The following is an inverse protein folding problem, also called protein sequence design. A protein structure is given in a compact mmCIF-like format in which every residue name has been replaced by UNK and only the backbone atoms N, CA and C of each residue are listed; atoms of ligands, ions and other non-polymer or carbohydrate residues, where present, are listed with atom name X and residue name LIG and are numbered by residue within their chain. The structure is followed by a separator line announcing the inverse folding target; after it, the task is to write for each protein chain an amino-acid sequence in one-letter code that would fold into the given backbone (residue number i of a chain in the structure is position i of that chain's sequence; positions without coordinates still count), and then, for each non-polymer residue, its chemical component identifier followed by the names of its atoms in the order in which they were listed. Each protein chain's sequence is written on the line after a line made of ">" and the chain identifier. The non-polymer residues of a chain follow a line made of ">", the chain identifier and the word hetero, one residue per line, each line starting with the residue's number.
data_IF_331365265738
#
_entry.id   IF_331365265738
#
_cell.length_a   1.000
_cell.length_b   1.000
_cell.length_c   1.000
_cell.angle_alpha   90.00
_cell.angle_beta   90.00
_cell.angle_gamma   90.00
#
_symmetry.space_group_name_H-M   'P 1'
#
loop_
_entity.id
_entity.type
_entity.pdbx_description
1 polymer ?
#
# COMPACT_ATOMS: atom_id res chain seq x y z
N UNK A 1 11.50 -10.62 -6.69
CA UNK A 1 10.81 -9.69 -6.15
C UNK A 1 9.39 -10.42 -5.28
N UNK A 2 9.71 -10.38 -4.08
CA UNK A 2 8.30 -10.87 -3.00
C UNK A 2 7.13 -10.01 -3.42
N UNK A 3 5.83 -10.38 -3.15
CA UNK A 3 4.98 -9.92 -3.12
C UNK A 3 4.60 -8.90 -1.84
N UNK A 4 4.44 -8.08 -2.28
CA UNK A 4 3.76 -6.84 -1.42
C UNK A 4 2.84 -7.02 -0.55
N UNK A 5 2.26 -8.03 -0.93
CA UNK A 5 1.15 -8.67 0.38
C UNK A 5 1.96 -9.52 1.05
N UNK A 6 2.66 -10.35 0.94
CA UNK A 6 3.84 -11.41 1.94
C UNK A 6 4.01 -10.35 2.73
N UNK A 7 4.87 -8.96 2.81
CA UNK A 7 5.17 -8.35 3.91
C UNK A 7 4.45 -8.17 4.51
N UNK A 8 2.82 -8.20 4.93
CA UNK A 8 1.80 -7.96 5.32
C UNK A 8 0.98 -9.53 6.33
N UNK A 9 1.66 -10.34 5.66
CA UNK A 9 1.25 -11.68 6.56
C UNK A 9 1.05 -11.63 7.68
N UNK A 10 0.25 -12.45 8.48
CA UNK A 10 -0.33 -12.13 9.81
C UNK A 10 0.57 -10.76 10.25
N UNK A 11 0.39 -9.65 9.82
CA UNK A 11 0.52 -8.48 10.22
C UNK A 11 -0.55 -8.32 11.25
N UNK A 12 -0.80 -7.87 12.80
CA UNK A 12 -1.83 -7.62 13.49
C UNK A 12 -2.64 -6.97 12.89
N UNK A 13 -4.26 -6.28 13.32
CA UNK A 13 -4.81 -5.08 13.20
C UNK A 13 -5.03 -4.74 13.41
N UNK A 14 -5.42 -3.31 13.75
CA UNK A 14 -4.89 -2.16 14.55
C UNK A 14 -5.92 -2.25 15.71
N UNK A 15 -7.08 -2.98 16.15
CA UNK A 15 -7.50 -3.13 16.98
C UNK A 15 -7.18 -4.14 17.73
N UNK A 16 -6.14 -4.96 17.43
CA UNK A 16 -5.64 -6.31 17.85
C UNK A 16 -4.05 -5.61 18.85
N UNK A 17 -4.18 -4.54 18.28
CA UNK A 17 -2.64 -4.19 19.20
C UNK A 17 -3.28 -3.68 20.17
N UNK A 18 -2.34 -3.53 21.45
CA UNK A 18 -2.55 -3.16 22.86
C UNK A 18 -1.70 -1.59 23.47
N UNK A 19 -2.06 -1.27 24.55
CA UNK A 19 -1.62 0.09 24.86
C UNK A 19 0.21 -0.35 25.52
N UNK A 20 0.40 -0.98 25.90
CA UNK A 20 2.48 -1.51 26.10
C UNK A 20 2.54 -1.66 24.58
N UNK A 21 2.14 -2.08 23.48
CA UNK A 21 2.62 -1.97 22.66
C UNK A 21 2.56 -0.88 21.89
N UNK A 22 2.14 -0.08 22.06
CA UNK A 22 2.02 1.91 21.38
C UNK A 22 2.54 2.36 22.70
N UNK A 23 3.01 2.05 23.57
CA UNK A 23 3.84 3.10 24.41
C UNK A 23 5.25 3.66 24.09
N UNK A 24 5.84 3.26 23.33
CA UNK A 24 7.57 4.20 22.70
C UNK A 24 6.87 4.78 21.31
N UNK A 25 5.80 4.93 20.99
CA UNK A 25 5.05 5.53 19.77
C UNK A 25 3.95 6.85 20.34
N UNK A 26 3.39 6.28 21.70
CA UNK A 26 2.15 7.07 22.66
C UNK A 26 2.99 8.56 23.01
N UNK A 27 4.75 8.06 23.88
CA UNK A 27 5.22 8.76 23.63
C UNK A 27 6.14 10.19 23.18
N UNK A 28 5.92 9.73 21.75
CA UNK A 28 5.65 11.06 20.72
C UNK A 28 5.04 11.58 20.29
N UNK A 29 3.49 11.33 20.45
CA UNK A 29 2.84 11.45 19.49
C UNK A 29 1.52 12.71 20.76
N UNK A 30 2.01 14.04 19.97
CA UNK A 30 1.24 15.19 21.22
C UNK A 30 -0.31 14.78 21.30
N UNK A 31 -0.66 15.45 22.05
CA UNK A 31 -2.46 14.62 22.64
C UNK A 31 -3.18 15.58 21.12
N UNK A 32 -3.10 17.16 20.59
CA UNK A 32 -3.40 17.81 20.00
C UNK A 32 -3.64 16.95 18.32
N UNK A 33 -2.85 16.22 18.15
CA UNK A 33 -2.72 15.40 16.60
C UNK A 33 -3.91 14.97 16.52
N UNK A 34 -4.75 15.24 15.20
CA UNK A 34 -6.09 15.03 14.63
C UNK A 34 -5.76 13.50 14.85
N UNK A 35 -7.06 12.57 15.02
CA UNK A 35 -7.20 11.40 14.59
C UNK A 35 -6.80 10.22 13.66
N UNK A 36 -6.98 11.17 12.77
CA UNK A 36 -6.72 10.21 11.28
C UNK A 36 -5.40 10.18 11.05
N UNK A 37 -4.73 10.90 11.85
CA UNK A 37 -3.06 11.23 11.85
C UNK A 37 -2.56 10.38 12.41
N UNK A 38 -3.23 10.63 14.14
CA UNK A 38 -2.56 9.16 15.10
C UNK A 38 -2.92 7.81 14.70
N UNK A 39 -3.93 7.12 13.87
CA UNK A 39 -4.13 6.43 12.89
C UNK A 39 -3.57 6.08 12.13
N UNK A 40 -2.97 7.14 11.17
CA UNK A 40 -2.31 6.73 10.46
C UNK A 40 -0.64 6.49 10.52
N UNK A 41 -0.25 7.04 11.57
CA UNK A 41 0.76 6.57 12.26
C UNK A 41 0.98 5.76 13.23
N UNK A 42 0.33 5.21 13.71
CA UNK A 42 0.02 4.23 14.45
C UNK A 42 0.20 2.51 13.26
N UNK A 43 -0.70 2.78 12.59
CA UNK A 43 -0.86 2.09 10.67
C UNK A 43 0.59 1.79 10.84
N UNK A 44 1.35 2.75 10.57
CA UNK A 44 2.63 2.64 9.86
C UNK A 44 4.18 1.81 10.76
N UNK A 45 3.70 2.22 12.33
CA UNK A 45 4.39 2.15 13.50
C UNK A 45 4.33 0.31 13.27
N UNK A 46 2.85 -0.19 13.45
CA UNK A 46 2.38 -1.79 13.50
C UNK A 46 3.26 -2.48 12.53
N UNK A 47 3.39 -1.68 11.13
CA UNK A 47 3.60 -2.17 10.37
C UNK A 47 5.29 -2.31 10.05
N UNK A 48 5.99 -1.42 10.47
CA UNK A 48 7.49 -1.63 10.90
C UNK A 48 7.96 -2.73 11.82
N UNK A 49 7.06 -2.37 13.18
CA UNK A 49 7.54 -3.33 14.17
C UNK A 49 7.16 -4.95 13.48
N UNK A 50 6.51 -5.48 12.69
CA UNK A 50 5.88 -6.65 12.29
C UNK A 50 7.01 -7.10 11.49
N UNK A 51 7.51 -6.27 10.28
CA UNK A 51 8.64 -6.13 9.52
C UNK A 51 9.87 -6.41 10.07
N UNK A 52 10.11 -5.76 11.32
CA UNK A 52 11.70 -5.78 12.35
C UNK A 52 11.30 -7.18 12.72
N UNK A 53 10.60 -8.08 13.40
CA UNK A 53 10.22 -8.97 14.26
C UNK A 53 10.63 -10.38 13.34
N UNK A 54 9.79 -9.95 11.81
CA UNK A 54 9.30 -11.34 10.73
C UNK A 54 11.28 -11.36 10.33
N UNK A 55 12.14 -10.65 10.83
CA UNK A 55 13.34 -10.27 10.21
C UNK A 55 13.07 -10.28 8.46
N UNK A 56 12.16 -9.72 8.32
CA UNK A 56 12.37 -9.25 6.53
C UNK A 56 12.91 -8.28 6.15
N UNK A 57 12.94 -7.33 7.06
CA UNK A 57 13.28 -6.45 6.49
C UNK A 57 14.90 -5.71 7.29
N UNK A 58 15.21 -6.93 7.76
CA UNK A 58 16.75 -6.90 8.46
C UNK A 58 16.99 -5.72 9.69
N UNK A 59 15.77 -5.19 10.16
CA UNK A 59 15.71 -3.94 10.92
C UNK A 59 15.75 -4.55 12.58
N UNK A 60 17.09 -4.81 12.76
CA UNK A 60 17.73 -4.83 14.15
C UNK A 60 17.77 -3.71 15.05
N UNK A 61 16.46 -2.96 15.26
CA UNK A 61 16.22 -1.68 15.52
C UNK A 61 15.15 -1.55 16.75
N UNK A 62 15.04 -0.91 17.52
CA UNK A 62 14.65 -0.54 18.92
C UNK A 62 13.38 -0.13 18.69
N UNK A 63 12.24 -0.47 19.59
CA UNK A 63 10.77 0.01 19.25
C UNK A 63 10.60 1.68 19.10
N UNK A 64 12.14 2.59 20.00
CA UNK A 64 11.94 4.34 19.88
C UNK A 64 12.64 4.20 18.47
N UNK A 65 13.17 3.78 18.17
CA UNK A 65 13.79 4.28 16.58
C UNK A 65 12.45 3.60 15.47
N UNK A 66 12.04 2.81 15.54
CA UNK A 66 10.77 2.46 15.02
C UNK A 66 9.64 2.99 14.91
N UNK A 67 9.01 3.63 16.17
CA UNK A 67 7.96 4.71 16.34
C UNK A 67 8.82 6.32 15.89
N UNK A 68 10.04 6.38 15.77
CA UNK A 68 10.48 7.76 15.32
C UNK A 68 10.35 7.67 13.84
N UNK A 69 10.76 6.47 13.05
CA UNK A 69 10.40 6.45 11.89
C UNK A 69 9.12 6.34 10.99
N UNK A 70 7.62 5.57 11.68
CA UNK A 70 6.80 5.77 11.94
C UNK A 70 6.14 7.10 11.96
N UNK A 71 6.44 8.29 13.03
CA UNK A 71 6.19 10.08 12.77
C UNK A 71 6.84 10.00 11.52
N UNK A 72 7.77 9.81 11.38
CA UNK A 72 8.72 11.14 9.73
C UNK A 72 8.11 10.24 8.53
N UNK A 73 7.38 9.33 8.53
CA UNK A 73 6.71 8.75 7.17
C UNK A 73 5.34 9.28 7.01
N UNK A 74 4.63 9.26 8.55
CA UNK A 74 3.21 10.28 8.58
C UNK A 74 3.63 11.84 8.28
N UNK A 75 4.44 12.25 9.00
CA UNK A 75 5.09 13.50 8.63
C UNK A 75 5.07 13.52 7.45
N UNK A 76 6.04 13.18 6.29
CA UNK A 76 5.99 12.86 4.80
C UNK A 76 4.49 12.99 4.01
N UNK A 77 3.41 11.99 4.50
CA UNK A 77 2.08 11.92 4.24
C UNK A 77 1.51 13.12 4.64
N UNK A 78 1.94 13.71 5.63
CA UNK A 78 0.75 15.22 5.85
C UNK A 78 1.83 15.79 4.96
N UNK A 79 2.44 16.22 4.43
CA UNK A 79 3.18 17.49 3.85
C UNK A 79 2.87 17.00 2.19
N UNK A 80 2.89 15.62 1.93
CA UNK A 80 2.26 15.10 0.38
C UNK A 80 0.47 15.87 0.05
N UNK A 81 0.33 15.02 1.01
CA UNK A 81 -1.33 15.03 1.38
C UNK A 81 -2.31 15.99 1.72
N UNK A 82 -1.45 16.56 2.65
CA UNK A 82 -2.09 17.59 3.49
C UNK A 82 -3.07 18.49 2.78
N UNK A 83 -4.77 18.66 3.35
CA UNK A 83 -5.47 19.74 2.90
C UNK A 83 -6.28 18.89 1.58
N UNK A 84 -6.01 17.55 1.32
CA UNK A 84 -6.77 17.25 0.27
C UNK A 84 -7.97 15.85 0.74
N UNK A 85 -8.60 15.82 -0.06
CA UNK A 85 -9.71 14.75 0.77
C UNK A 85 -8.94 13.80 -0.04
N UNK A 86 -8.91 12.74 0.35
CA UNK A 86 -8.02 11.58 0.57
C UNK A 86 -9.30 10.43 0.67
N UNK A 87 -9.12 9.65 -0.71
CA UNK A 87 -10.23 7.96 -0.41
C UNK A 87 -8.78 7.16 -0.51
N UNK A 88 -8.87 6.13 0.24
CA UNK A 88 -8.46 5.08 0.36
C UNK A 88 -8.68 3.95 -0.48
N UNK A 89 -9.17 3.15 -1.15
CA UNK A 89 -9.99 2.25 -1.66
C UNK A 89 -9.24 1.04 -1.16
N UNK A 90 -10.74 -0.40 -0.86
CA UNK A 90 -10.42 -0.90 0.02
C UNK A 90 -10.44 -2.22 -0.48
N UNK A 91 -9.68 -3.08 -0.62
CA UNK A 91 -9.22 -4.58 -0.42
C UNK A 91 -8.93 -5.12 -2.16
N UNK A 92 -10.32 -5.17 -2.98
CA UNK A 92 -10.44 -5.73 -4.14
C UNK A 92 -9.76 -4.96 -5.40
N UNK A 93 -9.95 -3.85 -4.79
CA UNK A 93 -9.36 -2.12 -5.90
C UNK A 93 -8.12 -2.55 -5.56
N UNK A 94 -7.57 -2.27 -4.35
CA UNK A 94 -6.16 -2.45 -4.26
C UNK A 94 -5.07 -3.81 -4.65
N UNK A 95 -5.78 -4.41 -4.80
CA UNK A 95 -5.63 -6.10 -5.37
C UNK A 95 -6.20 -6.36 -6.80
N UNK A 96 -6.61 -5.71 -7.27
CA UNK A 96 -7.18 -5.71 -8.56
C UNK A 96 -6.09 -4.76 -9.56
N UNK A 97 -5.90 -3.32 -8.69
CA UNK A 97 -4.82 -2.90 -9.52
C UNK A 97 -3.52 -3.31 -9.02
N UNK A 98 -2.54 -4.28 -8.33
CA UNK A 98 -1.58 -4.98 -7.98
C UNK A 98 -1.73 -5.86 -9.38
N UNK A 99 -2.98 -6.72 -9.27
CA UNK A 99 -3.27 -8.07 -10.24
C UNK A 99 -3.29 -7.54 -11.66
N UNK A 100 -3.85 -6.04 -11.67
CA UNK A 100 -3.98 -5.25 -13.47
C UNK A 100 -2.57 -5.17 -14.06
N UNK A 101 -1.64 -4.38 -12.65
CA UNK A 101 -0.36 -4.27 -13.26
C UNK A 101 0.03 -5.78 -13.66
N UNK A 102 0.09 -6.20 -13.04
CA UNK A 102 1.07 -7.73 -13.58
C UNK A 102 0.18 -8.33 -14.89
N UNK A 103 -0.95 -8.10 -14.96
CA UNK A 103 -1.37 -8.76 -16.23
C UNK A 103 -0.73 -8.70 -17.77
N UNK A 104 -0.97 -6.99 -17.15
CA UNK A 104 -0.20 -5.88 -18.23
C UNK A 104 1.38 -5.87 -18.62
N UNK A 105 1.77 -6.09 -17.03
CA UNK A 105 3.12 -6.35 -17.66
C UNK A 105 3.67 -7.92 -18.33
N UNK A 106 2.91 -8.78 -17.98
CA UNK A 106 3.15 -10.21 -18.34
C UNK A 106 2.82 -10.22 -19.98
N UNK A 107 1.51 -8.85 -20.35
CA UNK A 107 1.20 -9.09 -22.28
C UNK A 107 2.54 -7.89 -22.69
N UNK A 108 3.06 -7.15 -21.99
CA UNK A 108 3.79 -6.56 -22.90
C UNK A 108 5.30 -6.78 -22.19
N UNK A 109 5.65 -8.22 -21.96
CA UNK A 109 7.13 -9.24 -22.18
C UNK A 109 6.62 -10.25 -22.99
N UNK A 110 5.57 -10.29 -24.48
CA UNK A 110 4.71 -10.73 -25.10
C UNK A 110 4.45 -12.07 -25.06
N UNK A 111 4.05 -12.53 -23.53
CA UNK A 111 2.98 -13.65 -23.54
C UNK A 111 1.74 -13.21 -23.95
N UNK A 112 1.42 -15.06 -24.55
CA UNK A 112 0.39 -14.81 -25.30
C UNK A 112 -1.05 -14.45 -24.53
N UNK A 113 -1.93 -13.89 -24.38
CA UNK A 113 -3.31 -13.78 -23.26
C UNK A 113 -3.61 -15.14 -22.80
N UNK A 114 -3.59 -16.32 -23.35
CA UNK A 114 -3.82 -17.71 -23.07
C UNK A 114 -2.67 -18.12 -21.89
N UNK A 115 -1.18 -17.74 -21.92
CA UNK A 115 -0.46 -18.07 -21.05
C UNK A 115 -0.76 -17.29 -19.73
N UNK A 116 -1.34 -15.69 -20.24
CA UNK A 116 -1.51 -14.62 -18.96
C UNK A 116 -2.66 -15.54 -18.36
N UNK A 117 -3.25 -15.72 -18.89
CA UNK A 117 -4.98 -16.30 -18.56
C UNK A 117 -4.64 -17.26 -17.44
N UNK A 118 -4.02 -18.37 -17.22
CA UNK A 118 -3.33 -19.41 -17.19
C UNK A 118 -2.78 -19.21 -15.67
N UNK A 119 -1.73 -18.31 -15.85
CA UNK A 119 -0.80 -17.69 -14.76
C UNK A 119 -1.69 -17.23 -13.36
N UNK A 120 -2.77 -16.24 -14.57
CA UNK A 120 -3.24 -15.15 -13.02
C UNK A 120 -4.44 -15.89 -12.26
N UNK A 121 -5.18 -17.10 -12.83
CA UNK A 121 -6.28 -17.68 -12.74
C UNK A 121 -7.47 -17.19 -13.50
N UNK A 122 -7.44 -16.59 -14.25
CA UNK A 122 -8.44 -15.74 -15.02
C UNK A 122 -9.15 -16.08 -16.43
N UNK A 123 -10.06 -15.81 -17.08
CA UNK A 123 -10.22 -15.52 -18.01
C UNK A 123 -9.53 -14.90 -19.68
N UNK A 124 -9.36 -15.48 -20.26
CA UNK A 124 -8.31 -14.70 -21.87
C UNK A 124 -9.77 -13.28 -22.10
N UNK A 125 -10.95 -13.60 -21.79
CA UNK A 125 -11.67 -12.17 -22.18
C UNK A 125 -11.47 -11.22 -20.63
N UNK A 126 -11.31 -11.90 -19.49
CA UNK A 126 -10.79 -10.96 -18.43
C UNK A 126 -9.50 -10.25 -18.49
N UNK A 127 -8.24 -11.27 -19.13
CA UNK A 127 -7.35 -10.29 -19.38
C UNK A 127 -7.51 -9.02 -20.46
N UNK A 128 -8.44 -9.42 -21.45
CA UNK A 128 -8.31 -8.46 -22.36
C UNK A 128 -9.57 -7.04 -21.98
N UNK A 129 -9.74 -7.07 -21.10
CA UNK A 129 -11.02 -6.25 -20.40
C UNK A 129 -10.25 -5.53 -19.47
N UNK A 130 -8.85 -5.92 -19.02
CA UNK A 130 -7.99 -5.06 -17.39
C UNK A 130 -7.36 -4.52 -18.70
N UNK A 131 -6.53 -5.30 -20.03
CA UNK A 131 -5.77 -4.50 -20.90
C UNK A 131 -5.98 -3.16 -21.42
N UNK A 132 -8.12 -3.15 -22.20
CA UNK A 132 -8.58 -2.31 -23.06
C UNK A 132 -8.84 -1.31 -21.41
N UNK A 133 -8.93 -1.63 -20.55
CA UNK A 133 -9.07 -0.51 -19.41
C UNK A 133 -7.69 0.30 -18.85
N UNK A 134 -6.82 -0.65 -18.79
CA UNK A 134 -5.17 0.20 -19.18
C UNK A 134 -5.06 1.20 -20.04
N UNK A 135 -5.13 0.59 -21.41
CA UNK A 135 -4.67 1.63 -22.47
C UNK A 135 -5.66 2.63 -22.24
N UNK A 136 -7.11 2.68 -21.67
CA UNK A 136 -8.38 3.64 -21.37
C UNK A 136 -7.19 4.80 -20.99
N UNK A 137 -7.21 4.43 -19.88
CA UNK A 137 -6.30 4.87 -18.56
C UNK A 137 -5.53 5.51 -19.13
N UNK A 138 -4.29 4.68 -19.72
CA UNK A 138 -3.03 5.58 -20.17
C UNK A 138 -3.20 6.93 -21.10
N UNK A 139 -4.04 6.53 -22.23
CA UNK A 139 -4.48 7.68 -23.32
C UNK A 139 -5.04 8.94 -22.05
N UNK A 140 -5.82 8.53 -21.45
CA UNK A 140 -6.38 9.78 -20.61
C UNK A 140 -5.40 10.19 -19.66
N UNK A 141 -4.21 9.93 -19.16
CA UNK A 141 -3.32 10.60 -18.51
C UNK A 141 -2.57 11.13 -20.06
N UNK A 142 -2.45 10.50 -20.78
CA UNK A 142 -1.69 11.34 -21.46
C UNK A 142 -1.80 12.45 -22.34
N UNK A 143 -3.63 12.43 -22.58
CA UNK A 143 -4.15 13.66 -22.88
C UNK A 143 -4.72 14.83 -21.77
N UNK A 144 -3.33 15.12 -21.27
CA UNK A 144 -3.77 16.04 -20.00
C UNK A 144 -4.46 17.35 -20.58
N UNK A 145 -5.94 17.72 -19.34
CA UNK A 145 -6.71 17.87 -19.53
C UNK A 145 -6.41 19.19 -20.54
N UNK A 146 -6.95 19.32 -21.49
CA UNK A 146 -7.70 20.49 -21.88
C UNK A 146 -7.86 21.21 -20.88
N UNK A 147 -8.08 22.63 -20.81
CA UNK A 147 -8.54 23.57 -20.68
C UNK A 147 -10.01 23.67 -21.08
N UNK A 148 -10.74 24.01 -20.81
CA UNK A 148 -12.10 24.44 -21.19
C UNK A 148 -12.11 26.19 -20.61
#
# INVERSE_FOLDING_TARGET
>A
MQDASELLDARPDLSQVCGPQLAALDALLAPEWPPLWRELCTSCFVTLRHLAQGGAAGLDTDAHDLARLALALTMGLAQDFGGQPLYIPVGAALMSAAKTRRIVAALRSGNSYAAVARRHGVTERRVRQIEAAWRAAEIEKRQGKLPL
#
